data_IF_204757583829
#
_entry.id   IF_204757583829
#
_cell.length_a   1.000
_cell.length_b   1.000
_cell.length_c   1.000
_cell.angle_alpha   90.00
_cell.angle_beta   90.00
_cell.angle_gamma   90.00
#
_symmetry.space_group_name_H-M   'P 1'
#
loop_
_entity.id
_entity.type
_entity.pdbx_description
1 polymer ?
#
# COMPACT_ATOMS: atom_id res chain seq x y z
N UNK A 1 7.14 -8.52 5.80
CA UNK A 1 6.76 -8.33 6.94
C UNK A 1 6.98 -6.70 7.82
N UNK A 2 8.53 -6.46 8.18
CA UNK A 2 9.18 -5.64 8.85
C UNK A 2 8.93 -4.30 7.64
N UNK A 3 8.72 -4.01 6.44
CA UNK A 3 9.32 -3.03 5.30
C UNK A 3 7.46 -2.32 5.16
N UNK A 4 6.71 -2.97 4.87
CA UNK A 4 5.16 -2.51 5.34
C UNK A 4 4.88 -1.57 6.18
N UNK A 5 5.39 -2.31 7.30
CA UNK A 5 4.98 -1.63 8.59
C UNK A 5 6.08 -0.49 8.91
N UNK A 6 7.09 -0.78 8.52
CA UNK A 6 7.98 0.68 8.28
C UNK A 6 7.68 1.97 7.33
N UNK A 7 7.30 1.32 6.42
CA UNK A 7 6.93 2.37 5.03
C UNK A 7 5.66 2.81 4.85
N UNK A 8 4.40 1.83 5.44
CA UNK A 8 3.35 1.99 4.93
C UNK A 8 2.32 1.95 5.89
N UNK A 9 2.91 1.23 7.59
CA UNK A 9 2.15 0.74 8.43
C UNK A 9 0.93 2.18 9.12
N UNK A 10 1.83 3.00 9.48
CA UNK A 10 0.19 4.27 9.98
C UNK A 10 -0.42 4.65 8.46
N UNK A 11 -0.45 4.46 7.45
CA UNK A 11 -1.49 4.11 6.10
C UNK A 11 -2.16 3.05 6.10
N UNK A 12 -2.01 2.08 6.75
CA UNK A 12 -2.62 0.81 6.51
C UNK A 12 -3.13 1.14 8.02
N UNK A 13 -2.84 1.50 8.82
CA UNK A 13 -3.85 1.87 9.82
C UNK A 13 -4.88 2.60 9.86
N UNK A 14 -4.62 4.00 9.46
CA UNK A 14 -5.49 4.80 9.02
C UNK A 14 -6.78 4.75 7.90
N UNK A 15 -6.25 3.43 6.78
CA UNK A 15 -7.70 2.74 6.21
C UNK A 15 -7.99 2.12 6.98
N UNK A 16 -7.85 1.12 7.35
CA UNK A 16 -8.61 -0.05 8.29
C UNK A 16 -8.98 0.64 9.88
N UNK A 17 -9.06 2.07 9.73
CA UNK A 17 -9.89 2.47 10.74
C UNK A 17 -11.05 3.27 10.38
N UNK A 18 -10.90 3.82 8.72
CA UNK A 18 -11.82 4.11 8.13
C UNK A 18 -12.52 3.34 7.54
N UNK A 19 -12.78 2.06 8.07
CA UNK A 19 -13.41 0.96 7.70
C UNK A 19 -13.04 0.32 6.45
N UNK A 20 -11.79 0.59 5.47
CA UNK A 20 -11.44 -0.45 4.61
C UNK A 20 -10.97 -1.75 4.59
N UNK A 21 -11.34 -2.80 3.93
CA UNK A 21 -10.88 -3.72 4.13
C UNK A 21 -9.14 -3.74 3.39
N UNK A 22 -8.21 -3.89 4.63
CA UNK A 22 -6.50 -3.65 3.75
C UNK A 22 -6.40 -5.26 4.07
N UNK A 23 -5.87 -5.78 2.91
CA UNK A 23 -4.92 -6.40 3.24
C UNK A 23 -3.66 -6.87 2.56
N UNK A 24 -2.59 -7.50 3.15
CA UNK A 24 -1.08 -7.39 2.77
C UNK A 24 -0.93 -8.45 2.45
N UNK A 25 -0.38 -8.73 0.87
CA UNK A 25 0.50 -9.83 0.68
C UNK A 25 1.73 -10.25 0.63
N UNK A 26 1.90 -11.01 1.42
CA UNK A 26 3.30 -11.69 2.04
C UNK A 26 4.24 -12.83 1.21
N UNK A 27 4.67 -13.15 0.81
CA UNK A 27 5.57 -13.92 0.35
C UNK A 27 5.81 -15.47 0.91
N UNK A 28 5.79 -15.25 2.30
CA UNK A 28 5.83 -16.41 3.06
C UNK A 28 5.26 -15.85 4.75
N UNK A 29 4.40 -16.61 5.66
CA UNK A 29 3.70 -16.02 6.85
C UNK A 29 4.83 -16.53 8.10
N UNK A 30 5.45 -15.77 8.36
CA UNK A 30 6.11 -16.38 9.73
C UNK A 30 5.54 -15.36 10.72
N UNK A 31 4.97 -14.38 10.80
CA UNK A 31 4.36 -13.93 11.91
C UNK A 31 3.30 -12.60 11.80
N UNK A 32 2.20 -13.03 11.52
CA UNK A 32 1.18 -11.56 11.60
C UNK A 32 1.02 -11.07 12.64
N UNK A 33 1.25 -10.97 13.47
CA UNK A 33 0.98 -9.88 14.64
C UNK A 33 1.20 -8.50 14.52
N UNK A 34 2.62 -8.29 13.61
CA UNK A 34 2.61 -6.54 13.29
C UNK A 34 1.50 -6.13 12.33
N UNK A 35 0.79 -7.10 11.49
CA UNK A 35 -0.27 -6.56 10.61
C UNK A 35 -1.79 -6.81 11.24
N UNK A 36 -1.71 -7.81 12.55
CA UNK A 36 -2.86 -8.18 13.53
C UNK A 36 -3.38 -6.73 14.28
N UNK A 37 -1.68 -6.08 14.70
CA UNK A 37 -1.79 -4.75 15.59
C UNK A 37 -2.19 -3.52 14.70
N UNK A 38 -1.72 -3.58 13.08
CA UNK A 38 -2.28 -2.32 11.98
C UNK A 38 -4.20 -2.55 12.19
N UNK A 39 -4.79 -3.84 12.49
CA UNK A 39 -6.14 -4.59 11.88
C UNK A 39 -6.00 -4.75 10.70
N UNK A 40 -4.72 -5.14 9.85
CA UNK A 40 -4.71 -5.68 8.23
C UNK A 40 -5.23 -7.09 8.06
N UNK A 41 -5.22 -7.81 7.25
CA UNK A 41 -5.20 -8.70 6.87
C UNK A 41 -4.14 -9.43 6.16
N UNK A 42 -3.52 -11.01 5.74
CA UNK A 42 -2.71 -11.18 5.11
C UNK A 42 -3.28 -12.07 4.22
N UNK A 43 -2.40 -12.48 2.73
CA UNK A 43 -2.92 -13.43 2.23
C UNK A 43 -1.29 -14.01 1.15
N UNK A 44 -1.22 -15.45 0.68
CA UNK A 44 -0.30 -15.26 -0.07
C UNK A 44 -0.51 -14.87 -1.85
N UNK A 45 0.50 -14.68 -2.28
CA UNK A 45 0.73 -14.01 -3.89
C UNK A 45 -0.55 -14.39 -4.48
N UNK A 46 -0.68 -16.09 -4.71
CA UNK A 46 -1.56 -16.89 -5.38
C UNK A 46 -2.71 -17.04 -5.08
N UNK A 47 -3.14 -16.87 -3.93
CA UNK A 47 -4.24 -16.44 -3.61
C UNK A 47 -4.98 -14.94 -3.74
N UNK A 48 -3.94 -14.15 -3.91
CA UNK A 48 -4.33 -12.63 -4.41
C UNK A 48 -5.00 -12.34 -5.70
N UNK A 49 -3.65 -13.15 -6.29
CA UNK A 49 -4.23 -13.50 -7.96
C UNK A 49 -5.39 -14.20 -8.56
N UNK A 50 -5.80 -15.20 -7.29
CA UNK A 50 -7.12 -15.83 -7.38
C UNK A 50 -8.30 -15.20 -7.53
N UNK A 51 -8.37 -14.35 -6.07
CA UNK A 51 -9.56 -13.42 -5.63
C UNK A 51 -9.48 -12.35 -6.39
N UNK A 52 -8.73 -11.71 -7.35
CA UNK A 52 -9.18 -10.89 -8.27
C UNK A 52 -9.82 -11.50 -9.75
N UNK A 53 -9.20 -12.44 -9.99
CA UNK A 53 -10.25 -13.10 -10.94
C UNK A 53 -11.70 -13.79 -10.67
N UNK A 54 -11.82 -13.39 -9.59
CA UNK A 54 -13.17 -14.13 -8.83
C UNK A 54 -13.79 -12.86 -8.69
N UNK A 55 -13.12 -11.68 -7.74
CA UNK A 55 -14.23 -10.33 -6.98
C UNK A 55 -13.38 -9.54 -7.82
N UNK A 56 -12.81 -9.35 -8.81
CA UNK A 56 -12.71 -7.58 -9.67
C UNK A 56 -11.04 -7.01 -8.52
N UNK A 57 -11.18 -6.06 -9.44
CA UNK A 57 -9.45 -5.20 -9.25
C UNK A 57 -10.07 -4.75 -7.89
N UNK A 58 -8.73 -3.78 -7.18
CA UNK A 58 -8.80 -3.50 -5.64
C UNK A 58 -8.87 -2.37 -6.14
N UNK A 59 -9.34 -1.52 -5.20
CA UNK A 59 -9.51 0.27 -5.56
C UNK A 59 -8.45 0.86 -5.29
N UNK A 60 -7.63 0.35 -4.00
CA UNK A 60 -6.08 0.35 -4.27
C UNK A 60 -5.01 -0.30 -3.83
N UNK A 61 -4.15 -0.45 -4.82
CA UNK A 61 -2.84 -0.89 -5.07
C UNK A 61 -1.67 -0.32 -4.36
N UNK A 62 -1.16 -0.88 -3.24
CA UNK A 62 0.23 -0.36 -2.90
C UNK A 62 1.36 -1.65 -2.75
N UNK A 63 2.70 -1.51 -2.90
CA UNK A 63 3.15 -2.26 -3.05
C UNK A 63 5.02 -1.42 -3.02
N UNK A 64 6.10 -2.02 -2.90
CA UNK A 64 7.66 -1.67 -2.86
C UNK A 64 7.85 -1.67 -4.13
N UNK A 65 8.70 -0.40 -4.87
CA UNK A 65 9.07 -0.36 -5.60
C UNK A 65 10.02 -1.12 -6.05
N UNK A 66 11.03 -1.58 -5.41
CA UNK A 66 12.10 -2.63 -5.88
C UNK A 66 10.91 -4.25 -6.45
N UNK A 67 9.64 -4.59 -5.95
CA UNK A 67 9.09 -5.83 -6.32
C UNK A 67 8.83 -5.71 -7.68
N UNK A 68 8.61 -4.49 -8.36
CA UNK A 68 8.34 -4.16 -9.77
C UNK A 68 9.22 -4.69 -10.84
N UNK A 69 10.15 -4.62 -10.40
CA UNK A 69 11.13 -4.34 -10.59
C UNK A 69 11.67 -6.00 -10.76
N UNK A 70 11.15 -6.36 -9.48
CA UNK A 70 12.39 -7.93 -9.55
C UNK A 70 11.31 -9.01 -9.61
N UNK A 71 9.70 -8.94 -9.67
CA UNK A 71 9.09 -10.34 -10.25
C UNK A 71 7.98 -9.68 -11.44
N UNK A 72 8.23 -9.94 -12.14
CA UNK A 72 7.56 -9.86 -13.80
C UNK A 72 5.99 -10.32 -13.44
N UNK A 73 5.82 -11.02 -12.64
CA UNK A 73 3.92 -11.34 -11.96
C UNK A 73 3.49 -10.05 -11.45
N UNK A 74 4.19 -9.33 -10.61
CA UNK A 74 3.92 -8.27 -10.09
C UNK A 74 3.70 -7.37 -11.20
N UNK A 75 4.94 -7.06 -11.75
CA UNK A 75 4.61 -6.04 -12.90
C UNK A 75 3.65 -6.18 -14.14
N UNK A 76 3.32 -7.40 -14.30
CA UNK A 76 1.87 -7.84 -15.19
C UNK A 76 1.02 -7.48 -14.12
N UNK A 77 0.94 -8.16 -13.39
CA UNK A 77 -0.40 -8.09 -12.71
C UNK A 77 -0.78 -6.06 -12.63
N UNK A 78 0.23 -5.46 -11.64
CA UNK A 78 0.21 -3.96 -11.35
C UNK A 78 -0.02 -3.01 -12.78
N UNK A 79 0.48 -3.68 -13.95
CA UNK A 79 0.16 -3.03 -15.71
C UNK A 79 -1.29 -3.21 -15.58
N UNK A 80 -1.73 -4.76 -15.80
CA UNK A 80 -3.07 -5.10 -15.86
C UNK A 80 -4.15 -4.20 -15.08
N UNK A 81 -3.58 -4.20 -13.57
CA UNK A 81 -4.44 -3.09 -12.77
C UNK A 81 -4.82 -1.87 -13.27
N UNK A 82 -3.16 -1.27 -13.75
CA UNK A 82 -3.38 0.03 -14.39
C UNK A 82 -4.30 0.51 -15.99
N UNK A 83 -4.52 -0.59 -16.20
CA UNK A 83 -5.17 -0.08 -17.91
C UNK A 83 -6.70 -0.33 -17.80
N UNK A 84 -7.14 -0.76 -16.47
CA UNK A 84 -8.23 -1.22 -16.19
C UNK A 84 -8.90 0.28 -15.82
N UNK A 85 -8.05 1.11 -14.91
CA UNK A 85 -8.01 2.56 -14.81
C UNK A 85 -9.19 2.95 -13.52
N UNK A 86 -9.43 1.69 -12.45
CA UNK A 86 -10.27 2.48 -11.42
C UNK A 86 -9.31 1.93 -10.26
N UNK A 87 -8.23 1.46 -10.24
CA UNK A 87 -7.53 1.58 -9.25
C UNK A 87 -6.04 2.51 -9.23
N UNK A 88 -6.31 2.86 -7.80
CA UNK A 88 -5.17 3.67 -7.31
C UNK A 88 -4.22 2.80 -6.96
N UNK A 89 -2.88 3.69 -7.63
CA UNK A 89 -1.19 2.67 -7.74
C UNK A 89 -0.83 3.54 -6.65
N UNK A 90 0.27 2.46 -5.20
CA UNK A 90 0.93 3.74 -4.59
C UNK A 90 1.92 2.56 -4.67
N UNK A 91 3.41 3.61 -4.74
CA UNK A 91 4.69 2.56 -4.56
C UNK A 91 5.22 3.28 -3.30
N UNK A 92 6.25 2.21 -2.53
CA UNK A 92 7.16 3.04 -1.38
C UNK A 92 8.29 2.58 -1.30
N UNK A 93 9.00 2.80 -0.93
CA UNK A 93 10.72 2.60 -0.63
C UNK A 93 11.43 3.17 -2.52
N UNK A 94 12.64 3.01 -2.59
CA UNK A 94 12.80 2.91 -4.30
C UNK A 94 13.31 3.99 -4.98
N UNK A 95 13.49 3.66 -6.25
CA UNK A 95 12.71 4.98 -7.05
C UNK A 95 11.49 4.35 -7.93
N UNK A 96 10.93 5.54 -8.38
CA UNK A 96 9.74 5.08 -9.36
C UNK A 96 10.52 4.41 -10.80
N UNK A 97 9.86 3.57 -10.99
CA UNK A 97 9.91 2.32 -12.12
C UNK A 97 9.80 4.15 -13.65
N UNK A 98 10.15 3.91 -14.39
CA UNK A 98 10.15 4.39 -15.66
C UNK A 98 8.94 4.38 -16.52
N UNK A 99 8.34 3.11 -16.58
CA UNK A 99 7.28 2.04 -16.66
C UNK A 99 6.33 3.24 -16.08
N UNK A 100 5.82 3.50 -14.71
CA UNK A 100 5.08 4.16 -13.87
C UNK A 100 5.43 5.57 -13.47
N UNK A 101 6.52 6.21 -14.28
CA UNK A 101 6.96 7.47 -13.79
C UNK A 101 6.29 8.48 -15.02
N UNK A 102 5.72 7.67 -15.80
CA UNK A 102 4.22 8.81 -16.76
C UNK A 102 2.72 8.79 -16.27
N UNK A 103 2.57 8.02 -15.44
CA UNK A 103 1.64 7.75 -15.03
C UNK A 103 1.40 8.20 -13.01
N UNK A 104 2.42 9.15 -13.00
CA UNK A 104 2.38 9.56 -11.24
C UNK A 104 3.74 10.64 -10.55
N UNK A 105 3.44 11.15 -9.70
CA UNK A 105 4.09 11.69 -8.76
C UNK A 105 4.83 11.17 -7.43
N UNK A 106 4.99 12.01 -6.35
CA UNK A 106 5.03 11.98 -5.33
C UNK A 106 4.78 12.41 -4.59
N UNK A 107 3.83 11.62 -3.37
CA UNK A 107 2.81 11.83 -2.74
C UNK A 107 3.51 12.04 -0.97
N UNK A 108 3.17 12.84 -0.09
CA UNK A 108 3.08 12.31 1.30
C UNK A 108 1.96 12.28 1.84
N UNK A 109 2.22 11.24 2.84
CA UNK A 109 0.85 10.45 4.13
C UNK A 109 1.09 11.06 5.11
N UNK A 110 0.72 11.98 5.67
CA UNK A 110 0.68 12.40 7.20
C UNK A 110 -0.45 11.31 8.19
N UNK A 111 0.63 11.16 9.14
CA UNK A 111 -0.10 9.92 9.79
C UNK A 111 -1.31 10.73 11.05
N UNK A 112 -2.16 10.24 11.27
CA UNK A 112 -2.71 10.57 12.71
C UNK A 112 -1.97 9.76 13.83
N UNK A 113 -2.12 10.69 14.97
CA UNK A 113 -1.87 9.93 16.32
C UNK A 113 -2.17 8.77 16.72
N UNK A 114 -3.01 8.62 16.16
CA UNK A 114 -4.03 6.71 16.34
C UNK A 114 -2.42 6.20 15.63
N UNK A 115 -2.38 6.55 14.04
CA UNK A 115 -1.68 5.61 13.42
C UNK A 115 -0.28 5.54 13.68
N UNK A 116 0.17 6.67 14.25
CA UNK A 116 1.98 6.68 14.58
C UNK A 116 1.90 5.23 16.50
N UNK A 117 1.35 5.76 17.45
CA UNK A 117 0.77 4.97 18.18
C UNK A 117 1.15 3.47 17.57
N UNK A 118 -0.18 3.13 16.97
CA UNK A 118 0.02 1.86 16.45
C UNK A 118 0.89 0.88 15.21
N UNK A 119 1.83 2.26 15.11
CA UNK A 119 2.90 2.19 13.83
C UNK A 119 4.30 1.61 15.11
N UNK A 120 4.13 2.43 15.50
CA UNK A 120 5.03 1.72 16.99
C UNK A 120 5.10 0.43 17.49
N UNK A 121 3.74 0.01 17.89
CA UNK A 121 3.69 -0.87 18.22
C UNK A 121 3.67 -2.32 17.47
N UNK A 122 3.23 -2.10 16.19
CA UNK A 122 3.42 -3.17 14.88
C UNK A 122 4.84 -2.79 14.55
N UNK A 123 6.20 -1.66 14.50
CA UNK A 123 7.10 -2.41 14.50
C UNK A 123 8.08 -3.00 15.76
N UNK A 124 7.89 -2.98 16.98
CA UNK A 124 7.67 -3.47 18.27
C UNK A 124 7.31 -5.12 18.20
N UNK A 125 6.22 -5.35 17.72
CA UNK A 125 5.96 -6.32 17.32
C UNK A 125 6.32 -7.32 15.96
N UNK A 126 7.27 -6.33 15.18
CA UNK A 126 8.03 -6.97 14.09
C UNK A 126 9.82 -7.34 14.50
N UNK A 127 9.83 -6.94 16.01
CA UNK A 127 11.39 -6.68 16.35
C UNK A 127 12.25 -5.54 16.24
N UNK A 128 11.44 -4.32 15.95
CA UNK A 128 11.51 -2.84 16.00
C UNK A 128 11.60 -1.95 16.91
N UNK A 129 11.84 -2.34 18.07
CA UNK A 129 11.08 -1.72 19.40
C UNK A 129 11.61 -0.09 19.15
N UNK A 130 13.01 -0.13 18.74
CA UNK A 130 13.65 1.66 18.75
C UNK A 130 13.49 2.08 17.69
N UNK A 131 12.42 1.26 16.83
CA UNK A 131 12.63 2.39 15.56
C UNK A 131 11.59 3.82 15.64
N UNK A 132 11.81 4.73 15.02
CA UNK A 132 11.67 5.74 15.06
C UNK A 132 10.31 6.36 14.25
N UNK A 133 8.96 6.13 14.77
CA UNK A 133 7.64 6.45 13.78
C UNK A 133 7.71 8.17 13.25
N UNK A 134 8.07 8.44 12.43
CA UNK A 134 7.66 9.75 11.88
C UNK A 134 6.42 10.03 11.67
N UNK A 135 6.28 11.61 11.03
CA UNK A 135 4.94 11.97 11.12
C UNK A 135 4.46 11.68 9.49
N UNK A 136 5.18 10.99 8.94
CA UNK A 136 4.98 11.10 7.65
C UNK A 136 5.31 9.30 6.86
N UNK A 137 4.53 9.33 6.09
CA UNK A 137 5.01 8.52 5.16
C UNK A 137 5.01 8.69 3.78
N UNK A 138 5.86 8.60 2.92
CA UNK A 138 6.11 8.73 1.43
C UNK A 138 5.90 7.57 0.46
N UNK A 139 5.24 7.98 -0.61
CA UNK A 139 4.73 7.25 -1.55
C UNK A 139 4.65 7.71 -2.90
N UNK A 140 5.70 6.59 -3.83
CA UNK A 140 5.20 7.40 -5.42
C UNK A 140 3.78 6.81 -5.94
N UNK A 141 3.04 7.69 -6.41
CA UNK A 141 1.69 7.40 -6.47
C UNK A 141 1.17 7.43 -7.97
N UNK A 142 0.63 5.79 -8.87
CA UNK A 142 0.80 6.25 -10.23
C UNK A 142 -1.16 6.70 -10.25
N UNK A 143 -1.87 7.16 -10.68
CA UNK A 143 -3.03 7.04 -11.43
C UNK A 143 -3.38 7.14 -12.90
N UNK A 144 -3.96 6.26 -13.55
CA UNK A 144 -4.59 6.70 -14.74
C UNK A 144 -5.02 8.15 -15.07
N UNK A 145 -4.79 8.56 -16.48
CA UNK A 145 -5.10 9.55 -16.69
C UNK A 145 -7.10 9.82 -16.18
N UNK A 146 -7.43 8.83 -16.27
CA UNK A 146 -9.07 9.23 -15.45
C UNK A 146 -8.94 9.62 -14.01
N UNK A 147 -8.69 10.84 -14.15
CA UNK A 147 -8.88 11.36 -12.12
C UNK A 147 -9.65 10.03 -11.16
N UNK A 148 -8.90 9.06 -10.72
CA UNK A 148 -8.92 8.99 -9.36
C UNK A 148 -8.83 9.75 -8.09
N UNK A 149 -9.72 10.40 -7.83
CA UNK A 149 -8.95 10.98 -6.48
C UNK A 149 -8.53 10.16 -5.31
N UNK A 150 -7.58 10.60 -4.64
CA UNK A 150 -6.55 9.43 -3.77
C UNK A 150 -7.24 10.92 -2.84
N UNK A 151 -8.52 10.68 -2.05
CA UNK A 151 -8.74 12.27 -1.28
C UNK A 151 -7.63 12.03 0.50
N UNK A 152 -6.85 11.07 0.48
CA UNK A 152 -5.71 10.99 1.51
C UNK A 152 -4.05 11.17 1.12
N UNK A 153 -3.96 10.85 0.00
CA UNK A 153 -2.41 11.24 -0.54
C UNK A 153 -2.39 12.17 -1.22
N UNK A 154 -1.48 13.15 -0.44
CA UNK A 154 -1.66 14.81 -0.74
C UNK A 154 -0.29 14.63 -2.09
N UNK A 155 -0.58 15.26 -2.88
CA UNK A 155 0.99 15.46 -4.20
C UNK A 155 2.31 16.32 -3.05
N UNK A 156 3.27 16.30 -3.21
CA UNK A 156 4.25 16.42 -2.84
C UNK A 156 4.81 18.15 -3.39
N UNK A 157 3.61 18.44 -4.88
CA UNK A 157 3.95 19.27 -5.82
C UNK A 157 2.64 20.99 -5.61
N UNK A 158 1.27 19.79 -5.42
CA UNK A 158 0.31 21.10 -5.28
C UNK A 158 -0.71 21.05 -4.54
N UNK A 159 -1.83 22.08 -4.96
CA UNK A 159 -2.76 22.47 -3.85
C UNK A 159 -4.07 21.34 -4.39
N UNK A 160 -4.67 21.19 -2.91
CA UNK A 160 -5.90 20.66 -2.43
C UNK A 160 -7.25 20.73 -3.72
N UNK A 161 -7.59 19.82 -3.79
CA UNK A 161 -8.61 19.14 -4.71
C UNK A 161 -9.67 17.96 -3.94
N UNK A 162 -10.59 18.91 -3.25
CA UNK A 162 -11.30 17.47 -2.17
C UNK A 162 -12.58 16.93 -3.47
N UNK A 163 -12.64 15.89 -3.44
CA UNK A 163 -13.53 15.29 -3.36
C UNK A 163 -14.31 13.57 -2.69
N UNK A 164 -15.25 14.47 -2.26
CA UNK A 164 -16.50 12.68 -1.79
C UNK A 164 -16.40 12.11 -2.06
N UNK A 165 -16.57 10.26 -1.94
CA UNK A 165 -17.45 9.54 -2.38
C UNK A 165 -18.00 8.53 -1.84
N UNK A 166 -18.70 7.96 -1.48
CA UNK A 166 -19.43 7.26 -0.66
C UNK A 166 -18.90 5.44 -1.07
N UNK A 167 -18.36 4.93 -0.93
CA UNK A 167 -17.34 3.69 -1.37
C UNK A 167 -17.73 2.56 -0.16
N UNK A 168 -18.79 2.21 -0.06
CA UNK A 168 -19.33 1.36 0.73
C UNK A 168 -19.06 -0.58 0.44
N UNK A 169 -17.94 -0.99 -0.65
CA UNK A 169 -17.49 -1.88 -0.63
C UNK A 169 -15.74 -1.84 -0.87
N UNK A 170 -14.77 -1.17 -0.84
CA UNK A 170 -13.81 -0.81 -0.59
C UNK A 170 -12.98 -1.85 -0.26
N UNK A 171 -11.95 -1.99 -1.13
CA UNK A 171 -11.14 -3.05 -0.58
C UNK A 171 -9.42 -2.66 -1.23
N UNK A 172 -8.45 -2.89 0.03
CA UNK A 172 -7.18 -2.12 -0.87
C UNK A 172 -6.40 -3.91 -0.76
N UNK A 173 -5.28 -4.08 -1.52
CA UNK A 173 -4.34 -4.85 -1.66
C UNK A 173 -3.25 -4.15 -1.13
N UNK A 174 -2.39 -4.54 -0.44
CA UNK A 174 -1.34 -4.41 -0.48
C UNK A 174 -0.46 -5.19 -0.34
N UNK A 175 0.74 -5.49 -1.52
CA UNK A 175 1.89 -6.37 -1.88
C UNK A 175 2.92 -5.84 -1.01
N UNK A 176 3.71 -6.81 -0.15
CA UNK A 176 4.97 -6.57 0.41
C UNK A 176 6.35 -7.53 -0.05
N UNK A 177 7.15 -7.21 -0.55
CA UNK A 177 8.29 -8.15 -0.66
C UNK A 177 8.26 -9.17 -0.07
N UNK A 178 8.10 -10.46 -0.40
CA UNK A 178 9.00 -11.65 0.11
C UNK A 178 10.69 -11.47 0.79
N UNK A 179 10.49 -11.83 1.53
CA UNK A 179 11.96 -11.91 2.15
C UNK A 179 12.52 -12.47 0.54
N UNK A 180 13.65 -12.09 0.10
CA UNK A 180 14.53 -12.45 -0.27
C UNK A 180 15.41 -13.38 0.30
N UNK A 181 14.90 -14.55 -0.09
CA UNK A 181 15.68 -16.72 0.53
C UNK A 181 16.86 -16.01 -0.90
N UNK A 182 17.90 -15.43 -0.61
CA UNK A 182 19.13 -15.43 -1.00
C UNK A 182 20.58 -14.91 -0.26
#
# INVERSE_FOLDING_TARGET
>A
MAEVVEHAGGWVFDRVRAGWHVVVIVGELVDDRPLRVLGAGSLDFETALSSIRLRGHPQSLAFPAELFECDSRVRDWVLHVLDHGLSQVALWGGHCPPELSDYGGFAHYRLTTAAQAFKAQALAAAGFADAAVGHTENFHTCATRRRLVAPDLVPACAEEISAELELKDCRIIELTTAGAAG
#
